data_IF_294049692891
#
_entry.id   IF_294049692891
#
_cell.length_a   1.000
_cell.length_b   1.000
_cell.length_c   1.000
_cell.angle_alpha   90.00
_cell.angle_beta   90.00
_cell.angle_gamma   90.00
#
_symmetry.space_group_name_H-M   'P 1'
#
loop_
_entity.id
_entity.type
_entity.pdbx_description
1 polymer ?
#
# COMPACT_ATOMS: atom_id res chain seq x y z
N UNK A 1 -53.05 3.99 17.92
CA UNK A 1 -52.01 5.04 17.39
C UNK A 1 -50.54 5.15 17.67
N UNK A 2 -50.23 5.16 19.40
CA UNK A 2 -48.77 5.61 19.74
C UNK A 2 -48.28 4.48 19.38
N UNK A 3 -48.53 2.84 19.44
CA UNK A 3 -47.49 1.36 19.41
C UNK A 3 -47.43 1.76 17.90
N UNK A 4 -48.69 1.79 17.12
CA UNK A 4 -47.72 1.63 15.52
C UNK A 4 -46.53 2.85 15.19
N UNK A 5 -46.77 4.05 15.78
CA UNK A 5 -45.47 4.91 15.73
C UNK A 5 -44.60 4.40 16.56
N UNK A 6 -44.31 3.62 17.71
CA UNK A 6 -43.00 3.32 17.73
C UNK A 6 -42.56 1.76 17.19
N UNK A 7 -43.16 1.54 16.50
CA UNK A 7 -42.85 0.33 16.21
C UNK A 7 -42.13 0.69 14.50
N UNK A 8 -42.62 1.89 14.33
CA UNK A 8 -42.04 2.92 12.67
C UNK A 8 -41.24 2.93 12.97
N UNK A 9 -40.60 3.77 14.08
CA UNK A 9 -39.66 4.20 14.82
C UNK A 9 -38.43 2.91 14.70
N UNK A 10 -38.60 2.35 15.38
CA UNK A 10 -37.93 1.25 15.67
C UNK A 10 -37.33 0.73 14.04
N UNK A 11 -38.60 0.37 13.31
CA UNK A 11 -37.80 0.12 12.02
C UNK A 11 -37.12 0.73 11.44
N UNK A 12 -37.42 2.31 11.40
CA UNK A 12 -36.53 2.89 10.36
C UNK A 12 -35.03 3.20 11.51
N UNK A 13 -35.22 3.02 12.67
CA UNK A 13 -33.79 2.98 13.69
C UNK A 13 -32.88 1.75 12.94
N UNK A 14 -33.49 0.14 13.36
CA UNK A 14 -33.04 -0.67 12.40
C UNK A 14 -32.55 -0.90 11.38
N UNK A 15 -33.01 0.12 10.04
CA UNK A 15 -32.83 0.06 8.77
C UNK A 15 -31.50 1.24 8.38
N UNK A 16 -31.47 2.22 9.25
CA UNK A 16 -30.41 3.28 9.30
C UNK A 16 -29.38 2.26 10.04
N UNK A 17 -28.90 1.85 11.09
CA UNK A 17 -27.93 1.34 11.46
C UNK A 17 -27.50 -0.22 10.46
N UNK A 18 -28.02 -1.01 9.93
CA UNK A 18 -27.86 -1.53 8.80
C UNK A 18 -27.42 -1.09 7.87
N UNK A 19 -27.79 -0.01 7.56
CA UNK A 19 -26.83 1.03 6.00
C UNK A 19 -25.60 1.38 6.67
N UNK A 20 -25.63 1.88 7.74
CA UNK A 20 -24.11 2.30 8.06
C UNK A 20 -23.04 1.27 8.43
N UNK A 21 -23.36 0.21 9.14
CA UNK A 21 -22.37 -1.04 9.01
C UNK A 21 -22.03 -1.74 7.86
N UNK A 22 -22.92 -1.65 6.85
CA UNK A 22 -22.24 -1.90 5.57
C UNK A 22 -21.54 -1.08 4.97
N UNK A 23 -21.30 0.34 5.00
CA UNK A 23 -20.83 1.33 4.07
C UNK A 23 -19.16 0.69 5.33
N UNK A 24 -19.13 0.70 6.38
CA UNK A 24 -17.75 0.55 7.67
C UNK A 24 -17.07 -0.79 7.01
N UNK A 25 -18.05 -1.56 6.90
CA UNK A 25 -17.23 -3.46 6.57
C UNK A 25 -16.68 -2.97 4.90
N UNK A 26 -16.96 -2.34 4.50
CA UNK A 26 -16.38 -2.37 3.03
C UNK A 26 -15.04 -1.40 2.76
N UNK A 27 -14.88 -0.28 4.38
CA UNK A 27 -13.65 0.52 4.33
C UNK A 27 -12.26 -0.10 5.19
N UNK A 28 -12.61 -1.58 5.35
CA UNK A 28 -11.45 -2.15 5.61
C UNK A 28 -10.74 -2.88 3.98
N UNK A 29 -10.01 -1.38 3.56
CA UNK A 29 -8.55 -1.43 3.06
C UNK A 29 -7.75 -2.33 3.68
N UNK A 30 -7.49 -3.95 4.01
CA UNK A 30 -6.43 -4.54 4.50
C UNK A 30 -5.32 -3.53 3.17
N UNK A 31 -4.43 -3.00 4.23
CA UNK A 31 -3.14 -2.58 3.48
C UNK A 31 -2.33 -4.23 4.12
N UNK A 32 -2.70 -4.34 2.85
CA UNK A 32 -1.66 -5.85 3.04
C UNK A 32 -0.47 -5.47 2.93
N UNK A 33 0.39 -5.99 3.95
CA UNK A 33 1.79 -5.38 3.80
C UNK A 33 2.40 -6.05 3.12
N UNK A 34 3.33 -5.31 1.98
CA UNK A 34 3.91 -5.97 1.45
C UNK A 34 5.46 -6.53 1.95
N UNK A 35 5.14 -7.69 1.81
CA UNK A 35 6.82 -8.36 2.58
C UNK A 35 7.12 -9.28 1.01
N UNK A 36 8.45 -9.14 1.15
CA UNK A 36 9.11 -9.62 0.22
C UNK A 36 10.13 -10.98 0.89
N UNK A 37 9.50 -12.31 0.49
CA UNK A 37 10.12 -13.74 0.63
C UNK A 37 11.47 -14.18 -0.10
N UNK A 38 10.91 -13.82 -1.76
CA UNK A 38 12.34 -13.95 -2.49
C UNK A 38 12.90 -12.19 -2.87
N UNK A 39 14.09 -12.04 -3.71
CA UNK A 39 14.57 -11.41 -4.21
C UNK A 39 15.22 -11.16 -5.67
N UNK A 40 14.67 -10.29 -6.03
CA UNK A 40 14.87 -10.55 -7.96
C UNK A 40 16.54 -10.45 -7.65
N UNK A 41 16.80 -11.67 -8.46
CA UNK A 41 18.42 -11.61 -9.11
C UNK A 41 19.28 -10.60 -9.90
N UNK A 42 18.29 -10.44 -10.87
CA UNK A 42 18.74 -10.00 -11.74
C UNK A 42 18.60 -8.42 -11.95
N UNK A 43 20.14 -7.50 -12.25
CA UNK A 43 19.68 -5.97 -11.70
C UNK A 43 18.12 -5.18 -13.38
N UNK A 44 17.65 -4.67 -12.53
CA UNK A 44 17.10 -4.10 -12.83
C UNK A 44 17.63 -2.58 -13.68
N UNK A 45 17.67 -1.99 -15.09
CA UNK A 45 17.42 -1.40 -16.11
C UNK A 45 17.09 0.04 -14.92
N UNK A 46 17.79 0.95 -14.83
CA UNK A 46 17.35 2.08 -14.04
C UNK A 46 16.82 3.14 -14.85
N UNK A 47 16.28 3.27 -16.20
CA UNK A 47 15.75 3.57 -17.03
C UNK A 47 14.01 3.22 -16.92
N UNK A 48 13.96 2.16 -15.96
CA UNK A 48 12.95 1.20 -15.90
C UNK A 48 12.10 1.51 -14.63
N UNK A 49 12.64 2.13 -13.73
CA UNK A 49 12.52 2.26 -12.34
C UNK A 49 12.45 3.28 -12.45
N UNK A 50 11.15 3.70 -11.47
CA UNK A 50 10.34 5.25 -11.26
C UNK A 50 11.09 6.01 -9.53
N UNK A 51 10.42 4.67 -8.56
CA UNK A 51 10.55 5.10 -7.37
C UNK A 51 11.29 3.73 -6.44
N UNK A 52 11.68 3.85 -4.93
CA UNK A 52 11.71 2.85 -4.46
C UNK A 52 11.28 3.17 -3.45
N UNK A 53 10.89 2.11 -2.38
CA UNK A 53 10.11 1.87 -1.29
C UNK A 53 10.45 0.77 -0.30
N UNK A 54 10.48 0.90 0.66
CA UNK A 54 10.82 0.35 2.06
C UNK A 54 10.20 -1.20 2.19
N UNK A 55 9.76 -2.11 2.40
CA UNK A 55 8.91 -2.65 2.67
C UNK A 55 8.09 -2.40 4.51
N UNK A 56 7.25 -2.96 4.66
CA UNK A 56 6.77 -2.74 6.05
C UNK A 56 7.63 -3.27 7.04
N UNK A 57 7.91 -2.54 8.41
CA UNK A 57 8.46 -3.28 9.57
C UNK A 57 8.25 -4.21 9.97
N UNK A 58 6.86 -4.90 9.96
CA UNK A 58 5.94 -6.08 10.27
C UNK A 58 6.67 -7.28 9.53
N UNK A 59 7.49 -7.02 8.46
CA UNK A 59 8.05 -8.18 7.51
C UNK A 59 8.80 -8.56 8.03
N UNK A 60 9.17 -10.02 8.44
CA UNK A 60 10.31 -10.71 9.02
C UNK A 60 11.77 -10.10 8.12
N UNK A 61 12.13 -9.76 6.80
CA UNK A 61 13.02 -9.58 6.10
C UNK A 61 12.55 -8.30 5.64
N UNK A 62 13.62 -7.55 5.78
CA UNK A 62 13.68 -5.95 4.84
C UNK A 62 14.02 -6.49 3.73
N UNK A 63 13.46 -5.40 2.67
CA UNK A 63 13.52 -5.08 1.32
C UNK A 63 13.33 -4.08 1.15
N UNK A 64 14.24 -3.73 0.09
CA UNK A 64 13.83 -2.90 -0.87
C UNK A 64 12.67 -2.89 -1.91
N UNK A 65 11.49 -2.20 -2.36
CA UNK A 65 10.90 -2.50 -3.44
C UNK A 65 11.04 -1.17 -4.23
N UNK A 66 11.26 -1.56 -5.38
CA UNK A 66 11.29 -0.79 -6.33
C UNK A 66 9.82 -0.99 -7.61
N UNK A 67 10.00 0.32 -7.49
CA UNK A 67 8.18 0.72 -8.61
C UNK A 67 8.85 0.49 -9.97
N UNK A 68 8.54 0.02 -10.84
CA UNK A 68 9.36 0.45 -12.35
C UNK A 68 7.57 1.08 -13.02
N UNK A 69 8.57 1.56 -14.28
CA UNK A 69 7.51 2.44 -15.34
C UNK A 69 6.16 1.85 -15.47
N UNK A 70 5.85 0.82 -15.47
CA UNK A 70 5.42 -0.30 -15.90
C UNK A 70 3.71 -0.46 -14.65
N UNK A 71 4.06 0.68 -13.45
CA UNK A 71 3.24 0.12 -12.32
C UNK A 71 3.57 -1.14 -11.46
N UNK A 72 4.77 -2.13 -11.63
CA UNK A 72 5.19 -3.40 -10.91
C UNK A 72 6.32 -2.92 -10.03
N UNK A 73 5.81 -3.67 -8.93
CA UNK A 73 6.90 -3.60 -7.83
C UNK A 73 7.38 -4.60 -7.42
N UNK A 74 8.70 -4.54 -7.37
CA UNK A 74 9.97 -5.62 -7.26
C UNK A 74 11.00 -5.62 -6.50
N UNK A 75 10.84 -6.51 -5.79
CA UNK A 75 11.56 -7.18 -4.48
C UNK A 75 13.17 -7.08 -4.73
N UNK A 76 13.86 -6.51 -4.14
CA UNK A 76 15.32 -6.18 -4.30
C UNK A 76 15.79 -6.28 -2.66
N UNK A 77 17.28 -7.21 -2.74
CA UNK A 77 17.70 -7.09 -1.62
C UNK A 77 18.37 -6.19 -1.41
N UNK A 78 18.37 -4.99 -0.21
CA UNK A 78 19.17 -3.79 0.07
C UNK A 78 20.81 -4.02 0.35
N UNK A 79 21.17 -5.51 0.84
CA UNK A 79 22.91 -5.50 0.26
C UNK A 79 23.10 -5.34 -0.57
N UNK A 80 22.57 -5.94 -1.69
CA UNK A 80 23.39 -6.22 -3.65
C UNK A 80 23.75 -4.73 -3.98
N UNK A 81 25.05 -4.77 -4.46
CA UNK A 81 25.03 -3.23 -4.82
C UNK A 81 24.51 -2.93 -6.01
N UNK A 82 24.43 -3.35 -6.77
CA UNK A 82 23.28 -2.78 -7.84
C UNK A 82 22.22 -2.29 -7.36
N UNK A 83 21.46 -2.22 -6.24
CA UNK A 83 20.51 -1.74 -5.40
C UNK A 83 21.00 -0.99 -4.99
N UNK A 84 21.90 -0.37 -4.35
CA UNK A 84 22.66 0.28 -3.72
C UNK A 84 23.20 1.80 -4.64
N UNK A 85 23.17 1.25 -6.07
CA UNK A 85 23.44 1.55 -7.57
C UNK A 85 22.18 2.58 -7.71
N UNK A 86 20.95 1.85 -7.48
CA UNK A 86 20.08 2.25 -8.34
C UNK A 86 19.27 3.36 -6.84
N UNK A 87 19.17 3.02 -6.07
CA UNK A 87 19.10 4.17 -5.09
C UNK A 87 19.15 5.66 -4.80
N UNK A 88 21.16 5.40 -4.92
CA UNK A 88 21.63 6.38 -5.31
C UNK A 88 21.39 7.21 -6.52
N UNK A 89 21.22 6.69 -7.54
CA UNK A 89 20.53 7.18 -8.59
C UNK A 89 19.40 7.99 -8.54
N UNK A 90 17.84 7.19 -7.79
CA UNK A 90 17.00 7.67 -7.93
C UNK A 90 17.45 8.76 -6.60
N UNK A 91 18.09 8.72 -5.67
CA UNK A 91 18.10 9.65 -4.74
C UNK A 91 18.43 11.20 -5.28
N UNK A 92 19.87 11.24 -6.42
CA UNK A 92 19.84 12.50 -7.18
C UNK A 92 18.72 12.77 -8.11
N UNK A 93 18.16 12.03 -8.41
CA UNK A 93 16.43 12.47 -9.30
C UNK A 93 15.78 12.85 -8.38
N UNK A 94 15.45 12.23 -7.08
CA UNK A 94 14.37 13.20 -6.27
C UNK A 94 14.97 14.33 -5.47
N UNK A 95 16.13 14.50 -5.74
CA UNK A 95 16.77 15.88 -5.27
C UNK A 95 16.19 17.15 -6.29
N UNK A 96 15.81 16.38 -7.17
CA UNK A 96 15.08 17.59 -8.14
C UNK A 96 13.80 17.53 -8.92
N UNK A 97 13.44 16.23 -7.88
CA UNK A 97 11.53 16.34 -7.85
C UNK A 97 10.63 15.86 -6.70
N UNK A 98 10.90 16.27 -5.68
CA UNK A 98 10.28 16.06 -4.35
C UNK A 98 10.01 17.60 -3.47
N UNK A 99 9.52 18.52 -3.81
CA UNK A 99 8.25 18.17 -2.85
C UNK A 99 8.46 17.89 -1.28
N UNK A 100 8.66 18.87 -0.41
CA UNK A 100 7.68 19.54 0.16
C UNK A 100 6.89 20.24 -0.38
#
# INVERSE_FOLDING_TARGET
MSACRLIVLSAVVLVLLSAVTFTEGMRYKATANVCCYSFNQRPLRANMVTSYSLTSPQCSKQAILFKTKKGKEVCANPTDAWVKGLIKLLDNKSGSQGSI
#
